data_IF_431355135203
#
_entry.id   IF_431355135203
#
_cell.length_a   1.000
_cell.length_b   1.000
_cell.length_c   1.000
_cell.angle_alpha   90.00
_cell.angle_beta   90.00
_cell.angle_gamma   90.00
#
_symmetry.space_group_name_H-M   'P 1'
#
loop_
_entity.id
_entity.type
_entity.pdbx_description
1 polymer ?
#
# COMPACT_ATOMS: atom_id res chain seq x y z
N UNK A 1 -12.47 12.26 28.24
CA UNK A 1 -12.10 12.43 26.79
C UNK A 1 -11.56 11.30 26.35
N UNK A 2 -11.84 10.99 24.82
CA UNK A 2 -11.53 9.49 24.50
C UNK A 2 -10.73 10.37 23.20
N UNK A 3 -9.53 10.33 22.63
CA UNK A 3 -8.41 10.41 21.73
C UNK A 3 -8.12 9.46 20.79
N UNK A 4 -8.23 9.32 19.47
CA UNK A 4 -7.94 8.34 18.74
C UNK A 4 -7.04 9.00 17.85
N UNK A 5 -5.60 8.33 17.75
CA UNK A 5 -4.46 8.78 17.54
C UNK A 5 -4.08 8.04 15.93
N UNK A 6 -3.90 8.37 14.66
CA UNK A 6 -4.23 7.20 13.75
C UNK A 6 -3.40 7.81 12.26
N UNK A 7 -2.10 7.58 12.59
CA UNK A 7 -0.88 8.30 11.57
C UNK A 7 -0.61 7.53 10.89
N UNK A 8 0.19 8.04 9.86
CA UNK A 8 1.15 7.49 8.77
C UNK A 8 2.24 7.84 9.78
N UNK A 9 2.94 6.30 8.95
CA UNK A 9 4.55 7.11 9.18
C UNK A 9 5.17 8.14 8.87
N UNK A 10 6.48 8.44 9.06
CA UNK A 10 7.19 9.98 8.78
C UNK A 10 8.42 8.90 8.29
N UNK A 11 8.55 9.34 6.81
CA UNK A 11 10.03 8.31 6.03
C UNK A 11 10.76 8.57 6.33
N UNK A 12 12.04 8.01 6.68
CA UNK A 12 12.79 8.23 7.26
C UNK A 12 13.39 8.30 8.21
N UNK A 13 12.37 8.39 9.53
CA UNK A 13 12.67 8.56 10.44
C UNK A 13 12.06 7.94 11.77
N UNK A 14 10.55 7.83 11.49
CA UNK A 14 9.47 7.35 12.68
C UNK A 14 8.60 6.27 12.04
N UNK A 15 8.17 5.08 12.21
CA UNK A 15 7.17 4.21 12.09
C UNK A 15 5.64 4.75 12.66
N UNK A 16 4.96 4.35 11.95
CA UNK A 16 3.60 4.77 12.46
C UNK A 16 3.14 4.60 14.03
N UNK A 17 3.56 3.53 14.43
CA UNK A 17 3.23 3.43 15.63
C UNK A 17 4.30 3.90 16.88
N UNK A 18 5.16 4.62 16.27
CA UNK A 18 6.63 5.54 16.86
C UNK A 18 5.99 7.00 17.24
N UNK A 19 5.28 7.27 16.03
CA UNK A 19 4.64 8.60 15.85
C UNK A 19 3.66 8.83 16.76
N UNK A 20 2.84 7.83 16.57
CA UNK A 20 1.45 7.71 17.42
C UNK A 20 1.54 7.47 19.18
N UNK A 21 3.01 6.97 19.54
CA UNK A 21 3.05 6.91 21.01
C UNK A 21 4.05 8.05 21.09
N UNK A 22 4.61 8.96 20.46
CA UNK A 22 5.04 10.31 20.39
C UNK A 22 3.79 11.50 20.70
N UNK A 23 3.04 11.18 20.08
CA UNK A 23 2.11 12.11 19.96
C UNK A 23 0.98 12.07 21.63
N UNK A 24 0.63 10.65 21.84
CA UNK A 24 0.25 9.91 22.80
C UNK A 24 0.89 10.71 24.08
N UNK A 25 2.41 10.85 24.40
CA UNK A 25 3.28 11.22 25.26
C UNK A 25 3.05 12.63 25.62
N UNK A 26 3.07 13.24 24.52
CA UNK A 26 2.95 14.92 24.42
C UNK A 26 1.43 15.50 25.03
N UNK A 27 0.43 14.44 24.59
CA UNK A 27 -0.88 14.72 25.09
C UNK A 27 -0.73 14.20 26.96
N UNK A 28 -0.53 13.10 26.98
CA UNK A 28 -0.47 12.90 28.33
C UNK A 28 0.55 13.70 29.54
N UNK A 29 0.58 14.78 29.29
CA UNK A 29 1.36 15.94 29.71
C UNK A 29 0.29 17.07 30.18
N UNK A 30 -0.87 17.07 29.39
CA UNK A 30 -1.99 17.60 29.77
C UNK A 30 -3.42 17.12 30.00
N UNK A 31 -3.22 15.94 29.18
CA UNK A 31 -4.55 15.31 29.41
C UNK A 31 -4.10 13.87 29.68
N UNK A 32 -3.63 13.08 31.19
CA UNK A 32 -2.71 12.06 32.00
C UNK A 32 -4.17 11.48 31.77
N UNK A 33 -5.50 11.30 32.44
CA UNK A 33 -6.67 10.98 32.72
C UNK A 33 -7.55 10.51 31.30
N UNK A 34 -7.21 11.03 30.07
CA UNK A 34 -7.91 10.62 28.76
C UNK A 34 -7.20 9.26 28.78
N UNK A 35 -9.02 8.82 27.79
CA UNK A 35 -8.40 7.34 26.90
C UNK A 35 -7.33 7.66 25.54
N UNK A 36 -6.42 6.59 25.49
CA UNK A 36 -5.94 7.36 24.03
C UNK A 36 -5.77 5.55 23.44
N UNK A 37 -6.46 5.70 22.19
CA UNK A 37 -6.50 4.74 21.28
C UNK A 37 -5.24 4.90 20.06
N UNK A 38 -4.34 4.21 20.06
CA UNK A 38 -3.22 3.93 19.30
C UNK A 38 -3.61 3.08 17.94
N UNK A 39 -3.96 3.88 16.63
CA UNK A 39 -3.87 3.02 15.54
C UNK A 39 -2.79 3.29 14.49
N UNK A 40 -1.89 2.95 14.29
CA UNK A 40 -0.89 2.74 13.04
C UNK A 40 -1.80 2.43 11.66
N UNK A 41 -1.78 3.39 11.14
CA UNK A 41 -2.35 3.04 9.69
C UNK A 41 -1.34 3.87 8.60
N UNK A 42 -1.92 3.30 7.39
CA UNK A 42 -0.74 3.24 5.93
C UNK A 42 -2.06 3.45 5.06
N UNK A 43 -1.53 3.97 3.74
CA UNK A 43 -2.59 3.92 2.26
C UNK A 43 -1.80 2.99 1.51
N UNK A 44 -1.74 1.91 1.99
CA UNK A 44 -1.68 0.40 1.25
C UNK A 44 -0.12 0.67 0.52
N UNK A 45 1.22 1.73 0.55
CA UNK A 45 2.20 2.06 -0.30
C UNK A 45 3.42 1.09 1.15
N UNK A 46 4.65 1.61 1.20
CA UNK A 46 5.56 1.01 1.85
C UNK A 46 5.29 1.65 3.25
N UNK A 47 5.03 0.44 4.54
CA UNK A 47 5.33 0.48 5.75
C UNK A 47 3.72 -0.12 6.23
N UNK A 48 2.70 -0.38 4.51
CA UNK A 48 1.75 -0.79 5.39
C UNK A 48 1.78 -2.12 6.27
N UNK A 49 2.60 -2.78 5.89
CA UNK A 49 2.97 -4.65 6.63
C UNK A 49 2.76 -4.07 7.70
N UNK A 50 4.55 -3.38 8.50
CA UNK A 50 4.15 -2.85 9.83
C UNK A 50 3.07 -2.60 10.35
N UNK A 51 2.26 -1.20 9.91
CA UNK A 51 1.33 -0.23 10.44
C UNK A 51 0.06 -1.87 10.60
N UNK A 52 -0.07 -2.24 10.01
CA UNK A 52 -1.24 -3.04 9.88
C UNK A 52 -0.95 -4.52 11.17
N UNK A 53 0.49 -4.89 11.40
CA UNK A 53 0.76 -6.24 12.40
C UNK A 53 0.74 -5.35 13.45
N UNK A 54 1.05 -4.01 13.76
CA UNK A 54 1.30 -3.04 14.87
C UNK A 54 -0.36 -3.18 14.98
N UNK A 55 -1.19 -2.61 14.29
CA UNK A 55 -2.55 -2.39 14.62
C UNK A 55 -2.96 -3.29 14.90
N UNK A 56 -3.16 -4.44 14.86
CA UNK A 56 -3.99 -5.56 14.73
C UNK A 56 -3.44 -6.27 16.25
N UNK A 57 -2.09 -6.02 16.30
CA UNK A 57 -1.04 -7.02 17.59
C UNK A 57 -0.81 -8.41 16.75
N UNK A 58 -0.58 -8.21 15.57
CA UNK A 58 -0.19 -9.16 14.25
C UNK A 58 1.42 -9.41 14.73
N UNK A 59 1.67 -10.52 13.95
CA UNK A 59 3.33 -10.72 13.44
C UNK A 59 3.67 -10.48 12.13
N UNK A 60 5.10 -10.20 11.94
CA UNK A 60 5.44 -10.51 11.05
C UNK A 60 6.29 -12.58 10.22
N UNK A 61 5.67 -12.65 9.35
CA UNK A 61 6.22 -13.94 8.59
C UNK A 61 7.38 -13.65 7.51
N UNK A 62 8.64 -13.91 7.92
CA UNK A 62 9.62 -13.99 6.80
C UNK A 62 9.45 -15.59 5.82
N UNK A 63 9.74 -15.50 4.45
CA UNK A 63 9.91 -16.65 3.74
C UNK A 63 11.06 -16.64 2.85
N UNK A 64 11.43 -17.48 2.05
CA UNK A 64 12.68 -17.57 1.22
C UNK A 64 11.58 -17.76 -0.01
N UNK A 65 11.84 -16.64 -0.98
CA UNK A 65 10.88 -16.86 -2.54
C UNK A 65 11.23 -16.42 -3.47
N UNK A 66 11.09 -16.57 -4.66
CA UNK A 66 11.69 -16.18 -6.11
C UNK A 66 11.94 -14.55 -6.27
N UNK A 67 12.65 -13.78 -6.48
CA UNK A 67 13.29 -12.49 -6.67
C UNK A 67 12.59 -12.34 -8.06
N UNK A 68 12.77 -10.67 -8.21
CA UNK A 68 12.47 -10.28 -9.64
C UNK A 68 13.13 -10.92 -10.47
N UNK A 69 14.45 -11.05 -10.31
CA UNK A 69 15.41 -11.99 -11.50
C UNK A 69 15.57 -13.17 -11.88
N UNK A 70 14.47 -14.23 -10.49
CA UNK A 70 14.61 -15.51 -10.44
C UNK A 70 15.62 -16.08 -9.02
N UNK A 71 16.43 -15.16 -9.08
CA UNK A 71 17.07 -15.46 -7.65
C UNK A 71 16.65 -15.75 -6.11
N UNK A 72 16.60 -16.25 -5.14
CA UNK A 72 16.02 -16.40 -4.08
C UNK A 72 16.45 -15.20 -3.29
N UNK A 73 15.50 -14.56 -2.55
CA UNK A 73 15.23 -13.23 -1.65
C UNK A 73 14.14 -14.21 -0.96
N UNK A 74 15.08 -13.03 0.58
CA UNK A 74 14.35 -13.21 1.90
C UNK A 74 13.24 -12.19 1.65
N UNK A 75 11.57 -12.70 1.12
CA UNK A 75 10.10 -12.26 1.10
C UNK A 75 10.06 -12.37 2.84
N UNK A 76 9.44 -10.74 3.12
CA UNK A 76 8.20 -11.07 4.54
C UNK A 76 6.63 -10.81 3.91
N UNK A 77 5.69 -10.94 5.24
CA UNK A 77 4.10 -9.98 5.16
C UNK A 77 4.09 -10.73 6.50
N UNK A 78 2.72 -9.97 7.09
CA UNK A 78 2.08 -9.82 7.87
C UNK A 78 0.85 -10.66 8.22
N UNK A 79 0.74 -11.03 9.35
CA UNK A 79 -0.63 -12.21 9.79
C UNK A 79 -1.04 -10.96 10.95
N UNK A 80 -2.81 -10.93 10.92
CA UNK A 80 -3.22 -10.15 12.07
C UNK A 80 -3.12 -10.83 13.44
N UNK A 81 -3.31 -10.47 14.21
CA UNK A 81 -3.66 -10.94 15.81
C UNK A 81 -4.72 -12.38 15.84
N UNK A 82 -5.05 -12.10 14.91
CA UNK A 82 -6.45 -13.38 14.87
C UNK A 82 -5.99 -14.24 14.01
N UNK A 83 -4.97 -14.33 13.26
CA UNK A 83 -4.85 -14.92 12.57
C UNK A 83 -5.91 -15.47 11.16
N UNK A 84 -6.53 -14.22 10.81
CA UNK A 84 -7.73 -14.52 9.89
C UNK A 84 -7.14 -13.91 8.61
N UNK A 85 -6.03 -12.55 8.46
CA UNK A 85 -5.54 -11.70 7.88
C UNK A 85 -4.09 -11.24 7.37
N UNK A 86 -3.82 -11.90 6.13
CA UNK A 86 -2.08 -11.42 5.79
C UNK A 86 -2.22 -10.38 4.86
N UNK A 87 -1.68 -9.52 5.56
CA UNK A 87 -1.15 -8.38 4.92
C UNK A 87 0.30 -8.39 3.91
N UNK A 88 0.32 -8.42 2.67
CA UNK A 88 1.23 -8.32 1.72
C UNK A 88 2.02 -7.05 1.17
N UNK A 89 2.89 -7.08 0.99
CA UNK A 89 4.11 -5.70 0.05
C UNK A 89 4.18 -6.70 -1.36
N UNK A 90 3.40 -6.69 -2.23
CA UNK A 90 4.71 -7.17 -3.37
C UNK A 90 5.95 -6.53 -3.62
N UNK A 91 6.77 -5.83 -3.14
CA UNK A 91 7.80 -5.32 -3.11
C UNK A 91 8.52 -6.13 -2.41
N UNK A 92 8.15 -6.56 -1.57
CA UNK A 92 9.28 -7.35 -0.40
C UNK A 92 9.40 -8.95 -1.64
N UNK A 93 8.90 -9.59 -2.65
CA UNK A 93 9.32 -10.54 -3.62
C UNK A 93 9.81 -9.87 -5.00
N UNK A 94 8.78 -8.91 -5.41
CA UNK A 94 9.26 -8.39 -6.70
C UNK A 94 9.37 -6.81 -6.94
N UNK A 95 9.82 -6.36 -5.53
CA UNK A 95 10.22 -5.14 -5.95
C UNK A 95 11.59 -4.63 -6.42
N UNK A 96 11.39 -2.82 -6.71
CA UNK A 96 12.69 -2.26 -7.24
C UNK A 96 13.32 -2.16 -6.47
N UNK A 97 13.50 -2.30 -5.03
CA UNK A 97 14.61 -1.82 -4.10
C UNK A 97 15.45 -3.06 -3.69
N UNK A 98 15.35 -4.50 -4.31
CA UNK A 98 15.65 -5.76 -4.88
C UNK A 98 16.44 -5.45 -5.51
N UNK A 99 16.68 -4.54 -6.81
CA UNK A 99 17.49 -4.72 -7.72
C UNK A 99 18.49 -3.13 -7.58
N UNK A 100 19.72 -3.71 -8.12
CA UNK A 100 20.07 -2.30 -8.27
C UNK A 100 20.16 -1.59 -9.60
N UNK A 101 19.85 -0.29 -9.86
CA UNK A 101 19.85 0.88 -11.16
C UNK A 101 20.05 -0.20 -12.11
N UNK A 102 21.05 -0.87 -12.03
CA UNK A 102 22.03 -1.31 -13.58
C UNK A 102 21.49 -2.77 -14.15
N UNK A 103 20.73 -3.35 -13.08
CA UNK A 103 20.06 -4.84 -13.51
C UNK A 103 18.53 -4.75 -13.70
N UNK A 104 18.23 -3.38 -13.51
CA UNK A 104 16.68 -3.43 -13.85
C UNK A 104 16.42 -3.74 -15.57
N UNK A 105 15.51 -4.37 -15.68
CA UNK A 105 14.96 -4.76 -16.74
C UNK A 105 13.85 -5.73 -16.92
N UNK A 106 12.65 -4.76 -16.86
CA UNK A 106 10.89 -4.81 -17.08
C UNK A 106 10.41 -6.40 -17.72
N UNK A 107 11.55 -6.34 -19.18
CA UNK A 107 11.62 -7.36 -20.17
C UNK A 107 11.44 -9.03 -19.22
N UNK A 108 12.22 -8.84 -18.34
CA UNK A 108 12.82 -10.08 -17.83
C UNK A 108 12.38 -10.35 -16.30
N UNK A 109 12.32 -9.06 -15.51
CA UNK A 109 11.55 -9.24 -14.33
C UNK A 109 10.16 -10.13 -14.13
N UNK A 110 10.37 -10.83 -13.30
CA UNK A 110 9.28 -11.76 -12.61
C UNK A 110 8.24 -11.49 -11.25
N UNK A 111 7.01 -11.97 -11.69
CA UNK A 111 6.10 -11.61 -10.36
C UNK A 111 6.06 -12.71 -9.45
N UNK A 112 6.61 -13.54 -9.63
CA UNK A 112 6.48 -14.98 -9.77
C UNK A 112 6.99 -15.30 -7.77
N UNK A 113 7.67 -14.72 -6.91
CA UNK A 113 7.43 -14.58 -5.69
C UNK A 113 6.31 -14.01 -5.23
N UNK A 114 5.77 -12.98 -5.74
CA UNK A 114 4.77 -12.52 -4.88
C UNK A 114 3.48 -13.67 -5.07
N UNK A 115 2.94 -14.42 -5.79
CA UNK A 115 2.12 -15.57 -5.70
C UNK A 115 2.95 -16.60 -4.91
N UNK A 116 4.02 -16.62 -4.51
CA UNK A 116 4.41 -17.50 -3.48
C UNK A 116 4.49 -16.99 -1.87
N UNK A 117 4.46 -15.80 -2.03
CA UNK A 117 3.99 -15.25 -0.75
C UNK A 117 2.59 -15.94 -0.26
N UNK A 118 1.62 -15.23 -1.76
CA UNK A 118 0.26 -15.64 -1.39
C UNK A 118 -0.10 -16.71 -1.04
N UNK A 119 0.10 -17.84 -2.02
CA UNK A 119 0.66 -19.26 -1.45
C UNK A 119 0.89 -19.30 0.02
N UNK A 120 2.05 -19.11 0.38
CA UNK A 120 2.59 -19.34 2.00
C UNK A 120 1.33 -18.71 2.67
N UNK A 121 0.70 -17.73 2.71
CA UNK A 121 -0.20 -17.09 3.50
C UNK A 121 -1.55 -17.95 3.27
N UNK A 122 -2.05 -18.37 1.92
CA UNK A 122 -2.94 -19.79 2.13
C UNK A 122 -2.61 -20.73 2.92
N UNK A 123 -1.46 -21.19 2.95
CA UNK A 123 -1.21 -22.43 3.57
C UNK A 123 -1.31 -22.34 5.55
N UNK A 124 -1.39 -20.75 5.68
CA UNK A 124 -1.31 -20.78 7.17
C UNK A 124 -3.04 -20.61 7.35
N UNK A 125 -3.91 -20.78 6.77
CA UNK A 125 -5.35 -20.94 6.34
C UNK A 125 -5.86 -19.41 6.83
N UNK A 126 -5.29 -18.19 5.72
CA UNK A 126 -6.04 -16.79 6.63
C UNK A 126 -6.83 -16.84 5.20
N UNK A 127 -7.78 -16.29 5.89
CA UNK A 127 -9.38 -15.82 4.82
C UNK A 127 -9.47 -14.80 4.07
N UNK A 128 -8.97 -13.78 4.48
CA UNK A 128 -8.79 -12.75 3.96
C UNK A 128 -6.99 -12.18 3.58
N UNK A 129 -6.61 -10.78 2.57
CA UNK A 129 -5.52 -10.69 1.87
C UNK A 129 -5.76 -9.66 2.13
N UNK A 130 -4.89 -8.26 2.12
CA UNK A 130 -4.30 -7.03 1.77
C UNK A 130 -3.55 -7.11 0.97
N UNK A 131 -3.24 -6.87 -0.18
CA UNK A 131 -2.20 -6.48 -1.06
C UNK A 131 -1.65 -5.41 -1.41
N UNK A 132 -0.74 -4.92 -0.90
CA UNK A 132 -0.30 -3.52 -1.59
C UNK A 132 0.63 -3.87 -2.57
N UNK A 133 0.49 -3.08 -4.00
CA UNK A 133 1.39 -3.51 -5.13
C UNK A 133 2.07 -1.96 -5.78
N UNK A 134 2.41 -1.12 -4.89
CA UNK A 134 3.57 -0.34 -4.90
C UNK A 134 4.76 -1.22 -5.28
N UNK A 135 6.02 0.01 -5.49
CA UNK A 135 7.45 -0.38 -5.47
C UNK A 135 7.61 -1.52 -6.61
N UNK A 136 6.98 -2.15 -7.45
CA UNK A 136 7.04 -3.43 -8.04
C UNK A 136 7.81 -3.00 -9.25
N UNK A 137 9.12 -3.71 -9.42
CA UNK A 137 10.54 -4.20 -10.56
C UNK A 137 9.51 -5.06 -11.98
N UNK A 138 8.47 -5.23 -11.54
CA UNK A 138 7.77 -5.98 -12.83
C UNK A 138 6.50 -5.47 -13.91
N UNK A 139 6.81 -5.89 -14.89
CA UNK A 139 5.74 -5.36 -15.96
C UNK A 139 5.23 -6.56 -16.65
N UNK A 140 5.45 -7.74 -16.05
CA UNK A 140 4.72 -8.90 -16.75
C UNK A 140 3.57 -9.37 -16.34
N UNK A 141 2.23 -8.34 -16.48
CA UNK A 141 1.59 -8.21 -16.06
C UNK A 141 0.79 -9.24 -15.20
N UNK A 142 1.71 -9.96 -14.08
CA UNK A 142 1.41 -10.63 -12.87
C UNK A 142 1.07 -12.19 -13.23
N UNK A 143 1.77 -12.70 -14.61
CA UNK A 143 1.65 -13.41 -15.16
C UNK A 143 2.45 -14.73 -14.27
N UNK A 144 4.03 -14.08 -13.83
CA UNK A 144 4.48 -15.41 -12.86
C UNK A 144 3.64 -15.33 -11.70
N UNK A 145 3.39 -14.39 -10.97
CA UNK A 145 2.46 -14.96 -10.08
C UNK A 145 1.14 -15.71 -10.36
N UNK A 146 0.58 -15.56 -11.48
CA UNK A 146 -0.52 -16.85 -11.99
C UNK A 146 -0.10 -18.01 -11.61
N UNK A 147 0.91 -17.69 -12.07
CA UNK A 147 1.96 -19.23 -12.34
C UNK A 147 2.40 -19.93 -10.91
N UNK A 148 2.58 -19.02 -10.23
CA UNK A 148 2.83 -19.66 -8.94
C UNK A 148 1.83 -20.30 -7.88
N UNK A 149 0.78 -19.44 -8.68
CA UNK A 149 -0.67 -19.85 -7.92
C UNK A 149 -1.53 -20.72 -8.51
N UNK A 150 -0.35 -21.86 -9.65
CA UNK A 150 -0.96 -22.93 -10.21
C UNK A 150 -1.95 -22.67 -11.86
N UNK A 151 -2.28 -21.23 -11.67
CA UNK A 151 -2.14 -20.83 -13.35
C UNK A 151 -1.08 -21.28 -14.70
N UNK A 152 -1.77 -22.10 -15.53
CA UNK A 152 -1.19 -22.72 -16.56
C UNK A 152 -1.09 -21.51 -17.70
N UNK A 153 0.20 -20.59 -18.25
CA UNK A 153 0.04 -19.86 -19.39
C UNK A 153 0.97 -20.32 -20.38
N UNK A 154 0.88 -20.40 -21.35
CA UNK A 154 1.18 -21.39 -22.53
C UNK A 154 1.55 -21.16 -23.98
N UNK A 155 2.38 -21.77 -24.21
CA UNK A 155 2.75 -21.35 -25.87
C UNK A 155 1.91 -22.05 -26.69
N UNK A 156 2.03 -21.92 -27.95
CA UNK A 156 1.22 -22.66 -28.85
C UNK A 156 1.53 -24.05 -29.03
N UNK A 157 3.11 -23.98 -28.38
CA UNK A 157 3.62 -25.61 -28.33
C UNK A 157 3.07 -26.02 -26.44
N UNK A 158 2.56 -25.69 -26.04
CA UNK A 158 1.71 -26.00 -24.73
C UNK A 158 2.90 -25.83 -23.55
N UNK A 159 4.03 -24.73 -24.16
CA UNK A 159 5.07 -25.37 -22.99
C UNK A 159 4.98 -24.26 -22.18
N UNK A 160 5.24 -23.66 -20.98
CA UNK A 160 5.05 -22.37 -19.84
C UNK A 160 5.61 -21.43 -20.86
N UNK A 161 4.96 -20.17 -20.66
CA UNK A 161 5.73 -18.92 -21.08
C UNK A 161 7.03 -18.80 -20.42
N UNK A 162 8.03 -17.82 -21.16
CA UNK A 162 9.14 -17.77 -20.09
C UNK A 162 9.24 -16.45 -19.38
N UNK A 163 9.77 -16.33 -18.28
CA UNK A 163 9.55 -15.23 -17.16
C UNK A 163 9.51 -13.70 -17.45
N UNK A 164 8.92 -12.98 -17.55
CA UNK A 164 8.96 -11.42 -17.24
C UNK A 164 8.17 -10.97 -18.91
N UNK A 165 7.70 -9.67 -18.77
CA UNK A 165 7.19 -9.11 -19.83
C UNK A 165 7.22 -9.57 -21.32
N UNK A 166 8.15 -9.63 -21.62
CA UNK A 166 8.81 -10.32 -23.17
C UNK A 166 7.80 -11.50 -23.52
N UNK A 167 7.78 -12.46 -21.99
CA UNK A 167 7.37 -13.66 -22.33
C UNK A 167 5.82 -14.10 -22.78
N UNK A 168 4.99 -12.52 -22.35
CA UNK A 168 3.89 -12.71 -22.77
C UNK A 168 3.17 -12.51 -24.00
N UNK A 169 4.25 -12.37 -24.80
CA UNK A 169 4.19 -12.42 -26.26
C UNK A 169 3.89 -13.57 -26.91
N UNK A 170 4.57 -14.82 -26.08
CA UNK A 170 4.10 -16.03 -26.93
C UNK A 170 3.36 -16.73 -26.12
N UNK A 171 2.54 -16.32 -25.63
CA UNK A 171 1.16 -16.78 -24.96
C UNK A 171 0.32 -17.00 -26.06
N UNK A 172 -0.38 -18.09 -25.43
CA UNK A 172 -1.47 -18.86 -26.32
C UNK A 172 -2.63 -19.36 -25.90
N UNK A 173 -2.48 -19.98 -24.78
CA UNK A 173 -4.04 -20.97 -23.94
C UNK A 173 -3.10 -20.10 -22.05
N UNK A 174 -4.15 -20.23 -21.76
CA UNK A 174 -4.06 -19.63 -20.40
C UNK A 174 -5.33 -20.81 -19.47
N UNK A 175 -5.05 -22.09 -18.87
CA UNK A 175 -5.57 -22.84 -17.93
C UNK A 175 -5.70 -22.76 -16.64
N UNK A 176 -6.60 -22.19 -16.16
CA UNK A 176 -6.34 -21.78 -14.63
C UNK A 176 -7.19 -23.66 -13.99
N UNK A 177 -7.15 -24.25 -14.16
CA UNK A 177 -7.47 -25.70 -13.90
C UNK A 177 -7.24 -25.76 -12.61
N UNK A 178 -5.57 -25.86 -12.83
CA UNK A 178 -4.86 -26.15 -11.70
C UNK A 178 -4.37 -24.88 -10.33
N UNK A 179 -5.08 -23.81 -10.76
CA UNK A 179 -5.37 -22.47 -9.60
C UNK A 179 -5.37 -23.00 -7.98
N UNK A 180 -4.95 -22.53 -7.48
CA UNK A 180 -5.11 -23.23 -5.64
C UNK A 180 -6.71 -22.90 -5.51
N UNK A 181 -7.48 -23.79 -5.17
CA UNK A 181 -8.32 -23.24 -5.08
C UNK A 181 -8.95 -23.09 -3.77
N UNK A 182 -8.19 -22.47 -2.83
CA UNK A 182 -8.47 -21.74 -1.71
C UNK A 182 -8.32 -20.37 -1.82
N UNK A 183 -7.95 -19.61 -3.03
CA UNK A 183 -8.30 -18.47 -3.48
C UNK A 183 -9.93 -18.17 -3.97
N UNK A 184 -10.63 -18.93 -4.71
CA UNK A 184 -12.04 -18.98 -3.88
C UNK A 184 -12.69 -18.63 -2.90
N UNK A 185 -12.02 -18.84 -2.10
CA UNK A 185 -12.41 -19.01 -0.43
C UNK A 185 -11.70 -17.50 0.13
N UNK A 186 -10.92 -16.85 0.17
CA UNK A 186 -10.13 -15.95 0.18
C UNK A 186 -10.48 -14.18 0.02
N UNK A 187 -11.19 -13.63 0.54
CA UNK A 187 -10.92 -12.49 0.06
C UNK A 187 -9.72 -11.90 0.49
N UNK A 188 -9.48 -10.88 -1.59
CA UNK A 188 -8.48 -10.30 -1.55
C UNK A 188 -9.15 -8.91 -1.70
N UNK A 189 -8.54 -7.99 -0.77
CA UNK A 189 -8.57 -6.57 -1.22
C UNK A 189 -7.29 -6.10 -1.89
N UNK A 190 -7.14 -5.27 -3.11
CA UNK A 190 -5.74 -4.73 -3.55
C UNK A 190 -5.51 -3.10 -2.90
N UNK A 191 -5.10 -2.68 -2.28
CA UNK A 191 -4.56 -1.33 -2.35
C UNK A 191 -3.66 -0.85 -3.55
N UNK A 192 -4.67 -0.08 -4.16
CA UNK A 192 -4.60 0.49 -5.60
C UNK A 192 -4.86 2.22 -5.39
N UNK A 193 -4.13 2.73 -5.56
CA UNK A 193 -4.46 4.65 -5.54
C UNK A 193 -3.98 5.15 -7.11
N UNK A 194 -3.81 3.86 -8.13
CA UNK A 194 -3.99 4.30 -9.35
C UNK A 194 -5.28 4.22 -10.52
N UNK A 195 -5.12 4.91 -11.10
CA UNK A 195 -6.47 4.43 -12.24
C UNK A 195 -6.19 4.06 -13.39
N UNK A 196 -4.20 3.96 -13.60
CA UNK A 196 -3.91 3.92 -15.01
C UNK A 196 -4.47 2.73 -15.49
N UNK A 197 -4.74 2.59 -16.60
CA UNK A 197 -5.29 1.07 -17.75
C UNK A 197 -4.01 0.37 -17.94
N UNK A 198 -4.42 -0.67 -18.12
CA UNK A 198 -3.50 -1.70 -18.39
C UNK A 198 -2.47 -1.34 -19.94
N UNK A 199 -2.85 -1.11 -21.05
CA UNK A 199 -2.09 -0.41 -21.75
C UNK A 199 -2.27 0.81 -22.39
N UNK A 200 -1.80 1.48 -23.11
CA UNK A 200 -2.25 2.79 -24.10
C UNK A 200 -0.79 3.90 -23.10
N UNK A 201 -1.11 5.23 -23.76
CA UNK A 201 -0.42 5.85 -23.27
C UNK A 201 -0.14 6.44 -22.02
N UNK A 202 -1.49 6.04 -20.96
CA UNK A 202 -1.60 5.95 -19.78
C UNK A 202 -1.42 4.96 -19.18
N UNK A 203 -1.20 3.77 -19.89
CA UNK A 203 -0.61 2.48 -19.22
C UNK A 203 0.14 2.23 -18.52
N UNK A 204 0.39 0.72 -18.19
CA UNK A 204 1.33 0.20 -17.11
C UNK A 204 3.19 0.45 -17.88
N UNK A 205 2.98 -0.10 -18.87
CA UNK A 205 4.48 0.47 -19.90
C UNK A 205 4.76 1.56 -19.80
N UNK A 206 3.80 2.32 -20.12
CA UNK A 206 4.19 3.40 -20.58
C UNK A 206 4.79 4.64 -19.53
N UNK A 207 3.86 4.66 -18.55
CA UNK A 207 3.62 5.30 -17.19
C UNK A 207 4.85 5.02 -16.59
N UNK A 208 4.80 3.74 -16.22
CA UNK A 208 5.64 2.93 -14.78
C UNK A 208 7.28 2.32 -15.82
N UNK A 209 7.18 1.65 -16.79
CA UNK A 209 8.26 1.31 -17.60
C UNK A 209 9.68 2.12 -17.11
N UNK A 210 9.57 3.13 -17.82
CA UNK A 210 11.06 4.20 -17.33
C UNK A 210 11.56 3.74 -15.97
N UNK A 211 10.84 3.87 -15.19
CA UNK A 211 11.62 3.81 -13.78
C UNK A 211 12.10 2.30 -13.41
N UNK A 212 11.40 1.43 -13.90
CA UNK A 212 11.87 -0.06 -14.03
C UNK A 212 12.83 -0.38 -15.20
N UNK A 213 13.64 0.36 -15.41
CA UNK A 213 14.64 0.27 -16.83
C UNK A 213 14.24 0.49 -18.57
N UNK A 214 12.78 0.40 -18.65
CA UNK A 214 13.03 0.35 -19.84
C UNK A 214 13.01 1.47 -20.59
N UNK A 215 13.76 1.14 -22.07
CA UNK A 215 13.59 1.66 -22.80
C UNK A 215 12.31 2.65 -23.48
N UNK A 216 12.56 3.43 -24.38
CA UNK A 216 11.28 3.83 -25.32
C UNK A 216 10.96 2.50 -26.38
N UNK A 217 11.64 1.81 -26.81
CA UNK A 217 11.37 0.75 -27.79
C UNK A 217 11.09 -0.51 -26.71
N UNK A 218 11.76 -0.88 -25.41
CA UNK A 218 10.69 -1.66 -24.38
C UNK A 218 9.53 -1.24 -24.03
N UNK A 219 8.95 0.02 -23.92
CA UNK A 219 8.01 0.26 -23.65
C UNK A 219 6.83 0.18 -24.82
N UNK A 220 6.98 0.01 -25.68
CA UNK A 220 6.49 -0.47 -27.10
C UNK A 220 5.83 -2.08 -27.19
N UNK A 221 7.40 -2.65 -27.34
CA UNK A 221 6.86 -3.92 -26.77
C UNK A 221 6.51 -4.64 -25.47
N UNK A 222 6.59 -3.85 -24.41
CA UNK A 222 5.74 -4.18 -23.30
C UNK A 222 4.07 -4.31 -23.49
N UNK A 223 3.91 -2.60 -23.74
CA UNK A 223 2.31 -2.50 -24.51
C UNK A 223 1.71 -3.58 -24.84
N UNK A 224 2.38 -3.81 -26.48
CA UNK A 224 1.77 -4.64 -27.03
C UNK A 224 1.71 -6.07 -26.45
N UNK A 225 2.99 -6.20 -25.89
CA UNK A 225 2.71 -7.65 -24.77
C UNK A 225 1.37 -7.97 -23.81
N UNK A 226 1.84 -6.85 -22.76
CA UNK A 226 0.20 -6.32 -22.13
C UNK A 226 -1.33 -6.39 -22.93
N UNK A 227 -0.94 -6.01 -23.97
CA UNK A 227 -2.22 -5.75 -24.99
C UNK A 227 -2.78 -7.44 -25.51
N UNK A 228 -1.85 -8.24 -25.80
CA UNK A 228 -1.84 -9.40 -26.61
C UNK A 228 -2.25 -10.34 -25.09
N UNK A 229 -1.96 -10.03 -23.89
CA UNK A 229 -2.24 -10.84 -22.81
C UNK A 229 -3.61 -10.47 -22.32
N UNK A 230 -4.00 -9.20 -22.39
CA UNK A 230 -5.10 -9.21 -22.01
C UNK A 230 -6.46 -9.52 -23.06
N UNK A 231 -5.80 -10.10 -24.62
CA UNK A 231 -6.72 -10.13 -25.63
C UNK A 231 -7.11 -11.69 -24.63
N UNK A 232 -5.75 -12.55 -24.34
CA UNK A 232 -6.10 -13.99 -24.05
C UNK A 232 -6.68 -14.08 -22.66
N UNK A 233 -6.38 -13.32 -21.92
CA UNK A 233 -7.42 -13.28 -20.64
C UNK A 233 -9.20 -12.94 -21.31
N UNK A 234 -9.26 -12.57 -22.09
CA UNK A 234 -10.75 -12.44 -22.29
C UNK A 234 -11.25 -13.51 -22.96
N UNK A 235 -10.32 -14.42 -24.13
CA UNK A 235 -10.69 -15.22 -24.93
C UNK A 235 -11.18 -16.94 -23.78
N UNK A 236 -10.23 -16.81 -22.90
CA UNK A 236 -9.89 -17.94 -21.99
C UNK A 236 -10.67 -18.20 -21.16
N UNK A 237 -10.60 -16.09 -20.23
CA UNK A 237 -11.54 -16.26 -18.61
C UNK A 237 -13.04 -16.04 -19.09
N UNK A 238 -13.38 -15.18 -20.14
CA UNK A 238 -14.37 -14.51 -20.49
C UNK A 238 -14.41 -13.49 -19.37
N UNK A 239 -13.09 -12.33 -19.44
CA UNK A 239 -13.01 -10.98 -18.50
C UNK A 239 -12.51 -9.89 -19.43
N UNK A 240 -12.99 -9.09 -19.43
CA UNK A 240 -12.51 -8.13 -19.55
C UNK A 240 -11.42 -6.71 -18.65
N UNK A 241 -10.06 -6.84 -18.74
CA UNK A 241 -9.16 -6.13 -17.86
C UNK A 241 -8.25 -5.12 -18.83
N UNK A 242 -8.84 -4.71 -20.25
CA UNK A 242 -8.45 -3.56 -20.17
C UNK A 242 -8.73 -1.95 -20.19
N UNK A 243 -10.17 -2.31 -19.75
CA UNK A 243 -11.38 -1.19 -19.02
C UNK A 243 -11.37 -1.28 -17.78
N UNK A 244 -10.56 -2.05 -16.94
CA UNK A 244 -10.34 -1.80 -15.76
C UNK A 244 -9.71 -0.48 -14.73
N UNK A 245 -9.97 -0.13 -14.37
CA UNK A 245 -9.11 0.95 -13.58
C UNK A 245 -8.37 0.35 -12.53
N UNK A 246 -7.08 0.93 -12.37
CA UNK A 246 -5.81 0.31 -12.25
C UNK A 246 -5.22 -0.64 -12.50
N UNK A 247 -6.05 -1.46 -13.59
CA UNK A 247 -5.77 -2.87 -14.44
C UNK A 247 -3.78 -2.38 -14.78
N UNK A 248 -3.26 -1.47 -14.64
CA UNK A 248 -2.16 -1.02 -15.09
C UNK A 248 -1.04 -1.14 -13.86
N UNK A 249 -1.76 -1.03 -12.83
CA UNK A 249 -0.56 -0.26 -11.64
C UNK A 249 0.09 -2.17 -11.31
N UNK A 250 0.98 -1.25 -11.12
CA UNK A 250 2.59 -2.78 -10.65
C UNK A 250 2.65 -3.02 -12.08
N UNK A 251 2.71 -3.04 -13.14
CA UNK A 251 3.23 -3.66 -14.34
C UNK A 251 2.05 -4.51 -14.86
N UNK A 252 0.72 -4.11 -14.61
CA UNK A 252 0.08 -5.04 -14.71
C UNK A 252 -1.08 -6.04 -13.94
N UNK A 253 -0.08 -5.99 -12.30
CA UNK A 253 -0.03 -7.03 -11.45
C UNK A 253 -2.11 -6.58 -10.69
N UNK A 254 -2.59 -5.28 -11.13
CA UNK A 254 -3.73 -4.96 -10.80
C UNK A 254 -4.80 -5.38 -11.52
N UNK A 255 -4.63 -6.09 -12.56
CA UNK A 255 -5.08 -6.72 -13.51
C UNK A 255 -5.18 -8.31 -13.78
N UNK A 256 -3.53 -8.71 -13.21
CA UNK A 256 -3.85 -10.20 -12.89
C UNK A 256 -4.81 -10.74 -11.78
N UNK A 257 -4.51 -10.03 -10.53
CA UNK A 257 -4.80 -10.25 -9.42
C UNK A 257 -6.61 -10.21 -9.39
N UNK A 258 -7.25 -9.12 -9.70
CA UNK A 258 -8.59 -9.20 -10.36
C UNK A 258 -9.15 -10.41 -11.43
N UNK A 259 -8.13 -10.55 -12.02
CA UNK A 259 -8.66 -12.06 -13.37
C UNK A 259 -8.31 -13.55 -12.87
N UNK A 260 -7.18 -13.46 -12.00
CA UNK A 260 -6.72 -14.99 -11.45
C UNK A 260 -7.45 -15.22 -10.10
N UNK A 261 -7.22 -14.42 -9.02
CA UNK A 261 -7.39 -14.55 -7.49
C UNK A 261 -8.86 -13.74 -7.21
N UNK A 262 -9.57 -13.12 -8.09
CA UNK A 262 -10.76 -12.47 -8.04
C UNK A 262 -10.90 -11.05 -6.94
N UNK A 263 -9.60 -10.48 -6.85
CA UNK A 263 -9.27 -10.01 -5.66
C UNK A 263 -10.23 -8.29 -5.88
N UNK A 264 -10.57 -7.56 -5.52
CA UNK A 264 -11.26 -6.20 -5.48
C UNK A 264 -9.84 -5.25 -5.46
N UNK A 265 -10.00 -4.64 -6.46
CA UNK A 265 -8.96 -3.33 -5.70
C UNK A 265 -9.78 -1.85 -5.90
N UNK A 266 -9.30 -1.46 -4.69
CA UNK A 266 -9.79 0.03 -3.78
C UNK A 266 -8.94 1.06 -3.57
N UNK A 267 -9.07 2.10 -2.83
CA UNK A 267 -8.18 3.21 -2.05
C UNK A 267 -7.36 2.21 -1.13
N UNK A 268 -5.98 2.15 -0.80
CA UNK A 268 -5.35 1.55 0.05
C UNK A 268 -6.07 1.90 1.19
N UNK A 269 -6.00 3.38 1.40
CA UNK A 269 -6.76 4.08 3.11
C UNK A 269 -7.92 3.19 3.29
N UNK A 270 -8.97 3.13 2.59
CA UNK A 270 -10.48 2.81 2.65
C UNK A 270 -10.07 1.31 2.84
N UNK A 271 -9.14 0.32 2.15
CA UNK A 271 -9.14 -1.00 2.94
C UNK A 271 -8.32 -1.25 4.11
N UNK A 272 -7.56 -0.11 4.60
CA UNK A 272 -6.84 -0.22 5.88
C UNK A 272 -7.79 0.47 6.85
N UNK A 273 -8.33 1.37 6.90
CA UNK A 273 -9.55 1.75 7.75
C UNK A 273 -10.78 0.82 7.85
N UNK A 274 -10.71 0.15 7.28
CA UNK A 274 -12.13 -0.71 6.74
C UNK A 274 -11.23 -2.42 8.26
N UNK A 275 -10.51 -2.23 7.23
CA UNK A 275 -9.78 -3.55 7.99
C UNK A 275 -9.66 -3.41 9.84
N UNK A 276 -9.40 -1.66 9.83
CA UNK A 276 -9.20 -1.68 11.77
C UNK A 276 -10.25 -1.00 12.22
N UNK A 277 -11.71 -1.08 11.58
CA UNK A 277 -12.52 -1.10 12.03
C UNK A 277 -12.43 0.29 12.69
N UNK A 278 -12.01 1.24 11.97
CA UNK A 278 -11.60 3.06 12.61
C UNK A 278 -13.06 3.30 12.83
N UNK A 279 -13.95 3.33 11.76
CA UNK A 279 -15.09 3.69 12.30
C UNK A 279 -16.01 3.88 13.48
N UNK A 280 -16.10 2.30 13.59
CA UNK A 280 -16.36 2.08 15.11
C UNK A 280 -15.36 2.79 16.27
N UNK A 281 -13.85 3.07 16.30
CA UNK A 281 -13.10 3.66 17.08
C UNK A 281 -13.70 4.88 17.32
N UNK A 282 -14.06 5.39 16.50
CA UNK A 282 -13.70 7.38 16.04
C UNK A 282 -15.58 7.57 16.76
N UNK A 283 -16.16 7.13 16.49
CA UNK A 283 -17.46 7.27 16.62
C UNK A 283 -18.14 7.69 18.15
N UNK A 284 -17.55 7.61 19.30
CA UNK A 284 -17.58 8.31 20.18
C UNK A 284 -16.22 8.83 21.01
N UNK A 285 -15.23 9.17 20.08
CA UNK A 285 -14.04 9.93 19.93
C UNK A 285 -14.40 11.47 20.07
N UNK A 286 -13.58 12.06 20.85
CA UNK A 286 -13.60 13.49 21.65
C UNK A 286 -12.67 14.07 20.46
N UNK A 287 -11.82 13.77 20.02
CA UNK A 287 -10.90 14.27 19.40
C UNK A 287 -10.20 13.21 18.38
N UNK A 288 -9.91 13.18 17.48
CA UNK A 288 -8.82 12.34 16.00
C UNK A 288 -7.32 13.67 16.03
N UNK A 289 -6.32 12.99 16.13
CA UNK A 289 -5.09 12.96 15.62
C UNK A 289 -4.47 11.83 14.41
N UNK A 290 -4.21 12.68 13.41
CA UNK A 290 -3.58 11.81 12.40
C UNK A 290 -2.20 12.74 11.92
N UNK A 291 -1.70 12.14 10.72
CA UNK A 291 0.18 12.85 10.58
C UNK A 291 0.27 11.87 9.31
N UNK A 292 1.67 12.62 8.61
CA UNK A 292 2.28 11.55 8.10
C UNK A 292 3.61 12.67 7.79
N UNK A 293 4.77 12.31 7.19
CA UNK A 293 5.91 13.18 7.26
C UNK A 293 6.10 14.46 6.73
N UNK A 294 4.94 14.65 5.71
CA UNK A 294 4.50 15.72 5.22
C UNK A 294 3.03 16.36 4.30
N UNK A 295 2.68 16.90 4.80
CA UNK A 295 1.28 17.99 4.60
C UNK A 295 1.42 18.58 3.30
N UNK A 296 0.77 18.76 2.29
CA UNK A 296 0.79 19.04 1.07
C UNK A 296 -0.45 19.13 0.33
N UNK A 297 -0.88 19.40 -0.70
CA UNK A 297 -1.86 19.54 -2.00
C UNK A 297 -1.82 18.15 -2.24
N UNK A 298 -1.07 16.85 -2.10
CA UNK A 298 -0.81 15.42 -2.47
C UNK A 298 -1.90 15.02 -1.52
N UNK A 299 -1.77 15.48 -0.11
CA UNK A 299 -2.59 14.44 1.09
C UNK A 299 -4.06 14.41 0.42
N UNK A 300 -4.56 15.27 -0.06
CA UNK A 300 -6.08 14.87 -0.70
C UNK A 300 -6.32 14.15 -1.77
N UNK A 301 -5.71 13.22 -1.96
CA UNK A 301 -5.33 12.41 -3.01
C UNK A 301 -5.12 11.04 -2.54
N UNK A 302 -6.09 10.97 -1.58
CA UNK A 302 -6.05 9.60 -1.00
C UNK A 302 -5.14 8.93 0.17
N UNK A 303 -4.51 9.46 0.72
CA UNK A 303 -3.91 9.71 1.93
C UNK A 303 -3.98 9.36 3.00
N UNK A 304 -3.68 8.91 4.67
CA UNK A 304 -4.04 8.70 5.54
C UNK A 304 -4.50 9.58 6.31
N UNK A 305 -3.77 10.98 6.08
CA UNK A 305 -4.54 12.20 6.92
C UNK A 305 -5.80 12.46 6.45
N UNK A 306 -6.17 12.61 5.29
CA UNK A 306 -7.73 13.20 4.54
C UNK A 306 -8.63 11.79 4.44
N UNK A 307 -7.97 10.86 4.63
CA UNK A 307 -8.69 9.27 4.59
C UNK A 307 -9.24 9.03 6.67
N UNK A 308 -8.43 9.47 7.31
CA UNK A 308 -8.85 9.37 8.21
C UNK A 308 -9.58 10.24 9.11
N UNK A 309 -9.40 11.65 8.52
CA UNK A 309 -10.46 12.47 8.63
C UNK A 309 -11.80 12.00 8.10
N UNK A 310 -11.58 12.06 7.17
CA UNK A 310 -12.90 11.52 5.89
C UNK A 310 -13.87 10.55 7.16
N UNK A 311 -13.39 9.34 7.61
CA UNK A 311 -14.13 9.05 8.71
C UNK A 311 -14.77 9.72 9.58
N UNK A 312 -13.65 10.07 10.67
CA UNK A 312 -14.10 10.86 11.88
C UNK A 312 -15.30 12.04 11.35
N UNK A 313 -15.19 12.87 10.48
CA UNK A 313 -16.63 13.60 9.76
C UNK A 313 -17.75 13.14 9.88
N UNK A 314 -17.88 12.29 9.63
CA UNK A 314 -19.34 10.82 9.71
C UNK A 314 -19.80 11.15 10.83
N UNK A 315 -18.98 11.56 11.83
CA UNK A 315 -19.67 11.47 13.45
C UNK A 315 -19.01 13.10 13.45
N UNK A 316 -19.16 13.91 12.99
CA UNK A 316 -18.65 15.28 13.71
C UNK A 316 -17.49 15.34 14.62
N UNK A 317 -16.63 14.61 14.78
CA UNK A 317 -15.49 14.76 15.54
C UNK A 317 -14.44 15.42 15.00
N UNK A 318 -13.92 16.79 15.73
CA UNK A 318 -12.69 17.48 15.17
C UNK A 318 -11.34 16.38 14.89
N UNK A 319 -10.18 16.84 13.74
CA UNK A 319 -9.25 16.46 13.91
C UNK A 319 -7.97 17.35 13.11
N UNK A 320 -7.18 16.91 13.94
CA UNK A 320 -5.82 17.49 14.02
C UNK A 320 -4.84 16.62 13.37
N UNK A 321 -4.22 17.76 12.30
CA UNK A 321 -3.36 16.42 11.41
C UNK A 321 -1.34 17.40 11.82
N UNK A 322 -0.77 16.50 12.42
CA UNK A 322 0.64 16.94 12.78
C UNK A 322 1.33 16.38 11.78
N UNK A 323 2.44 16.97 11.07
CA UNK A 323 3.59 16.75 10.53
C UNK A 323 4.80 17.12 10.71
N UNK A 324 5.65 16.10 9.99
CA UNK A 324 7.04 16.72 9.77
C UNK A 324 7.45 18.03 9.42
N UNK A 325 6.39 18.44 7.89
CA UNK A 325 6.43 19.50 7.09
C UNK A 325 5.10 20.12 6.65
N UNK A 326 5.03 20.95 6.42
CA UNK A 326 3.67 21.61 5.74
C UNK A 326 4.35 22.61 4.47
N UNK A 327 3.89 22.19 3.25
CA UNK A 327 3.92 23.28 2.25
C UNK A 327 2.99 24.46 2.43
N UNK A 328 3.34 25.13 1.13
CA UNK A 328 2.53 26.68 1.51
C UNK A 328 1.15 26.70 1.05
N UNK A 329 0.62 25.85 0.25
CA UNK A 329 -0.56 25.33 -0.52
C UNK A 329 -1.13 24.10 0.47
N UNK A 330 -0.85 24.26 1.61
CA UNK A 330 -1.43 23.09 3.24
C UNK A 330 -2.63 23.19 3.42
N UNK A 331 -3.27 24.65 2.75
CA UNK A 331 -4.36 25.12 3.35
C UNK A 331 -6.03 24.55 2.91
N UNK A 332 -5.64 23.59 1.68
CA UNK A 332 -6.81 22.97 0.69
C UNK A 332 -6.93 21.37 1.45
N UNK A 333 -6.13 21.33 2.58
CA UNK A 333 -6.66 20.02 3.11
C UNK A 333 -7.92 20.60 4.67
N UNK A 334 -7.30 21.47 4.66
CA UNK A 334 -9.05 21.97 5.12
C UNK A 334 -10.65 21.45 5.06
N UNK A 335 -10.35 21.53 3.67
CA UNK A 335 -11.43 21.30 2.87
C UNK A 335 -11.99 20.32 2.92
N UNK A 336 -11.12 19.15 3.15
CA UNK A 336 -11.08 17.94 3.10
C UNK A 336 -11.08 16.92 4.54
N UNK A 337 -11.68 17.95 5.82
CA UNK A 337 -11.96 17.42 6.95
C UNK A 337 -10.96 17.78 8.05
N UNK A 338 -9.41 18.49 7.76
CA UNK A 338 -8.63 18.61 8.46
C UNK A 338 -9.28 19.65 9.34
N UNK A 339 -9.46 20.27 10.20
CA UNK A 339 -9.82 21.75 10.83
C UNK A 339 -8.47 22.11 11.38
N UNK A 340 -7.31 21.81 11.91
CA UNK A 340 -6.14 21.97 12.30
C UNK A 340 -5.09 21.41 11.83
N UNK A 341 -3.49 21.89 11.16
CA UNK A 341 -2.81 21.37 10.84
C UNK A 341 -1.03 21.82 11.18
N UNK A 342 -0.19 21.05 12.07
CA UNK A 342 0.93 21.72 12.89
C UNK A 342 2.27 21.10 11.98
N UNK A 343 2.88 21.66 11.45
CA UNK A 343 4.65 20.88 12.04
C UNK A 343 4.87 20.73 13.42
N UNK A 344 5.84 19.82 12.73
CA UNK A 344 6.62 19.30 14.29
C UNK A 344 8.15 20.38 14.67
N UNK A 345 8.54 21.14 13.27
CA UNK A 345 9.51 21.31 13.05
C UNK A 345 9.44 23.08 14.05
N UNK A 346 10.11 23.20 15.01
CA UNK A 346 10.13 24.12 16.40
C UNK A 346 11.25 24.84 16.32
N UNK A 347 12.02 24.76 15.50
CA UNK A 347 13.41 25.67 15.26
C UNK A 347 14.07 25.33 13.38
N UNK A 348 14.73 26.26 12.99
CA UNK A 348 15.54 26.18 11.32
C UNK A 348 16.59 25.23 12.10
N UNK A 349 16.75 24.12 11.31
CA UNK A 349 17.54 22.60 11.39
C UNK A 349 17.60 22.41 9.88
N UNK A 350 18.40 21.73 9.73
CA UNK A 350 19.15 20.44 8.51
C UNK A 350 17.73 19.60 8.84
N UNK A 351 17.43 18.84 7.41
CA UNK A 351 17.13 17.40 7.22
C UNK A 351 17.40 16.10 8.34
N UNK A 352 18.50 16.69 8.43
CA UNK A 352 19.54 15.34 9.27
C UNK A 352 18.79 15.28 10.46
N UNK A 353 18.86 16.78 11.06
CA UNK A 353 18.78 17.14 13.06
C UNK A 353 17.11 16.96 12.75
N UNK A 354 16.55 17.26 12.11
CA UNK A 354 15.14 17.10 11.85
C UNK A 354 14.52 15.71 11.69
N UNK A 355 15.19 14.74 11.36
CA UNK A 355 15.25 13.47 11.71
C UNK A 355 15.35 12.77 12.54
N UNK A 356 17.09 13.24 12.76
CA UNK A 356 17.38 12.05 14.36
C UNK A 356 16.17 13.25 15.41
N UNK A 357 15.91 13.87 15.14
CA UNK A 357 15.33 14.54 16.53
C UNK A 357 13.49 14.23 16.27
N UNK A 358 13.29 13.55 15.45
CA UNK A 358 11.49 13.41 15.14
C UNK A 358 10.70 13.18 16.11
N UNK A 359 10.80 12.02 17.38
CA UNK A 359 10.12 11.76 17.76
C UNK A 359 10.09 12.41 19.27
N UNK A 360 11.41 13.24 19.68
CA UNK A 360 10.85 14.70 20.10
C UNK A 360 10.11 15.67 19.98
N UNK A 361 10.58 15.93 18.36
CA UNK A 361 10.03 16.96 17.89
C UNK A 361 7.96 16.86 18.00
N UNK A 362 7.76 15.93 17.48
CA UNK A 362 6.77 15.36 17.32
C UNK A 362 5.69 15.20 18.91
N UNK A 363 6.24 15.01 19.74
CA UNK A 363 6.05 14.72 21.47
C UNK A 363 5.91 16.30 21.98
N UNK A 364 7.13 17.41 21.48
CA UNK A 364 6.62 18.95 21.93
C UNK A 364 5.41 19.66 20.95
N UNK A 365 5.31 19.29 19.81
CA UNK A 365 4.04 19.40 18.84
C UNK A 365 3.22 18.96 19.72
N UNK A 366 3.05 17.75 19.51
CA UNK A 366 1.67 17.25 20.66
C UNK A 366 1.28 17.70 21.81
N UNK A 367 2.01 17.92 22.75
CA UNK A 367 2.14 18.60 24.21
C UNK A 367 1.64 20.18 23.75
N UNK A 368 1.74 21.41 23.18
CA UNK A 368 1.88 22.25 23.02
C UNK A 368 0.44 22.54 22.16
N UNK A 369 -0.02 21.66 21.26
CA UNK A 369 -1.76 21.35 20.91
C UNK A 369 -2.28 20.98 22.01
N UNK A 370 -1.89 20.05 22.78
CA UNK A 370 -2.89 19.48 23.62
C UNK A 370 -3.10 20.74 24.44
N UNK A 371 -2.24 22.06 25.32
CA UNK A 371 -1.97 22.63 26.25
C UNK A 371 -2.92 23.56 25.57
N UNK A 372 -2.69 24.45 24.44
CA UNK A 372 -3.71 25.21 23.58
C UNK A 372 -4.86 24.60 23.83
N UNK A 373 -5.69 23.24 22.90
CA UNK A 373 -6.58 22.80 23.52
C UNK A 373 -7.51 23.31 25.04
N UNK A 374 -6.76 23.29 26.47
CA UNK A 374 -7.08 23.29 27.12
C UNK A 374 -7.12 24.66 27.93
N UNK A 375 -6.13 25.59 26.77
CA UNK A 375 -6.92 26.77 27.00
C UNK A 375 -7.98 27.40 26.21
N UNK A 376 -8.19 26.83 25.34
CA UNK A 376 -9.17 27.21 24.68
C UNK A 376 -10.68 26.70 25.49
N UNK A 377 -10.42 25.49 26.34
CA UNK A 377 -11.50 25.30 27.06
C UNK A 377 -11.35 25.61 28.24
N UNK A 378 -11.04 26.82 28.96
CA UNK A 378 -11.40 27.99 30.02
C UNK A 378 -11.62 28.95 29.39
N UNK A 379 -11.78 29.27 28.28
CA UNK A 379 -12.42 30.53 27.90
C UNK A 379 -13.83 30.97 27.71
#
# INVERSE_FOLDING_TARGET
MKIVIAPDSYKESLSALEVASAIEAGFREIYPDAEYIKLPVADGGEGTVEAMVAATQGRMVEVAVTGPLGEPVQGFYGISGDESCAFIEMAAASGLELLPPAARNPLKTTSWGTGELIRHALDLGVTRMIIGIGGSATNDGGAGMAQALGAQLLTADGQPIAPGGAGLSTLATIDISGLDPRLAQCRIDVACDVTNPLVGDEGASAIFGPQKGATPEMVVQLDRALAHYAGQIAQDLDLDVLTLEGGGAAGGMGAALYAFCGAHLRPGIDIVTDALHLDALVADADLVITGEGRIDSQTIHGKVPVGVARVAKRYQIPVIGIAGSLTADVGVVHQHGLDAVFSVLHRICSLDEALAEAGANVRMAARNIAATIKVGQSL
#
